data_IF_697181519111
#
_entry.id   IF_697181519111
#
_cell.length_a   1.000
_cell.length_b   1.000
_cell.length_c   1.000
_cell.angle_alpha   90.00
_cell.angle_beta   90.00
_cell.angle_gamma   90.00
#
_symmetry.space_group_name_H-M   'P 1'
#
loop_
_entity.id
_entity.type
_entity.pdbx_description
1 polymer ?
#
# COMPACT_ATOMS: atom_id res chain seq x y z
N UNK A 1 17.84 3.15 15.53
CA UNK A 1 19.15 2.62 15.40
C UNK A 1 19.70 3.67 17.33
N UNK A 2 19.38 4.69 17.56
CA UNK A 2 19.50 5.31 18.74
C UNK A 2 19.27 4.34 20.08
N UNK A 3 17.68 3.50 20.08
CA UNK A 3 16.93 2.62 20.83
C UNK A 3 17.86 1.39 20.87
N UNK A 4 18.75 0.69 20.17
CA UNK A 4 19.77 -0.18 20.11
C UNK A 4 21.47 0.06 20.78
N UNK A 5 21.47 1.38 20.33
CA UNK A 5 23.23 2.11 20.55
C UNK A 5 22.61 2.13 22.68
N UNK A 6 21.03 2.38 22.71
CA UNK A 6 21.46 3.05 24.68
C UNK A 6 20.66 1.72 25.05
N UNK A 7 20.00 0.42 24.59
CA UNK A 7 19.59 -0.27 24.81
C UNK A 7 19.89 -1.92 23.54
N UNK A 8 21.17 -2.46 23.86
CA UNK A 8 21.21 -3.57 22.56
C UNK A 8 20.35 -4.89 23.05
N UNK A 9 19.68 -4.97 24.14
CA UNK A 9 18.52 -5.72 24.56
C UNK A 9 17.20 -5.60 23.39
N UNK A 10 16.73 -4.38 23.49
CA UNK A 10 15.91 -4.29 22.61
C UNK A 10 15.53 -4.00 21.20
N UNK A 11 14.80 -4.70 21.08
CA UNK A 11 14.04 -5.13 19.47
C UNK A 11 13.53 -4.04 18.97
N UNK A 12 14.10 -4.39 17.25
CA UNK A 12 13.55 -3.32 16.40
C UNK A 12 13.06 -3.95 15.46
N UNK A 13 11.92 -4.13 15.10
CA UNK A 13 10.99 -4.86 14.21
C UNK A 13 10.09 -3.59 13.25
N UNK A 14 10.12 -3.76 11.28
CA UNK A 14 9.21 -3.33 10.49
C UNK A 14 8.93 -4.03 9.85
N UNK A 15 7.28 -3.81 9.41
CA UNK A 15 7.14 -4.67 8.58
C UNK A 15 6.25 -3.74 7.79
N UNK A 16 6.14 -4.12 6.26
CA UNK A 16 5.05 -3.04 5.24
C UNK A 16 4.39 -4.02 4.19
N UNK A 17 3.60 -3.76 3.57
CA UNK A 17 3.50 -3.74 2.34
C UNK A 17 4.33 -2.83 1.33
N UNK A 18 4.71 -2.51 1.39
CA UNK A 18 6.13 -0.91 0.51
C UNK A 18 6.77 -1.81 1.59
N UNK A 19 8.21 -1.72 0.14
CA UNK A 19 9.34 -2.24 0.55
C UNK A 19 9.75 -0.81 1.29
N UNK A 20 10.03 0.58 0.43
CA UNK A 20 10.24 1.59 1.31
C UNK A 20 9.86 1.88 2.70
N UNK A 21 8.64 1.86 2.44
CA UNK A 21 8.07 1.82 4.17
C UNK A 21 8.63 1.13 5.27
N UNK A 22 8.84 -0.33 5.11
CA UNK A 22 9.56 -1.20 6.20
C UNK A 22 10.79 -0.19 6.28
N UNK A 23 11.72 -0.52 5.46
CA UNK A 23 13.48 0.12 5.27
C UNK A 23 13.34 1.23 5.95
N UNK A 24 12.80 2.53 5.46
CA UNK A 24 12.48 3.60 6.24
C UNK A 24 12.53 3.76 7.61
N UNK A 25 11.38 3.09 8.05
CA UNK A 25 11.08 3.13 9.47
C UNK A 25 12.13 1.97 10.13
N UNK A 26 12.97 1.23 9.58
CA UNK A 26 13.64 0.24 10.20
C UNK A 26 15.06 0.50 10.67
N UNK A 27 15.32 1.83 9.64
CA UNK A 27 16.85 1.91 9.66
C UNK A 27 18.23 1.07 9.33
N UNK A 28 19.05 1.39 10.03
CA UNK A 28 20.24 0.58 9.77
C UNK A 28 20.52 -0.64 10.86
N UNK A 29 20.07 -0.96 11.75
CA UNK A 29 20.38 -2.18 12.84
C UNK A 29 19.10 -2.59 13.38
N UNK A 30 17.89 -2.92 12.28
CA UNK A 30 16.86 -4.06 13.28
C UNK A 30 16.85 -5.01 13.61
N UNK A 31 16.10 -5.69 14.09
CA UNK A 31 16.19 -7.47 14.56
C UNK A 31 15.47 -7.72 13.00
N UNK A 32 14.30 -7.20 12.85
CA UNK A 32 13.32 -7.94 11.42
C UNK A 32 12.92 -6.78 10.91
N UNK A 33 13.08 -6.71 9.47
CA UNK A 33 12.24 -6.12 8.46
C UNK A 33 11.60 -7.44 7.22
N UNK A 34 10.09 -6.67 6.77
CA UNK A 34 9.78 -7.30 6.21
C UNK A 34 8.88 -6.75 5.16
N UNK A 35 8.78 -6.57 4.10
CA UNK A 35 7.76 -6.02 3.13
C UNK A 35 7.44 -7.21 2.48
N UNK A 36 5.81 -6.86 1.79
CA UNK A 36 5.71 -7.57 0.69
C UNK A 36 6.11 -7.06 -0.86
N UNK A 37 6.25 -8.74 -1.13
CA UNK A 37 7.46 -8.42 -2.70
C UNK A 37 5.92 -8.43 -4.00
N UNK A 38 4.66 -8.08 -3.90
CA UNK A 38 4.32 -7.96 -4.36
C UNK A 38 2.89 -9.05 -5.12
N UNK A 39 3.25 -9.74 -5.08
CA UNK A 39 3.30 -11.40 -5.57
C UNK A 39 2.73 -12.52 -4.92
N UNK A 40 3.56 -13.34 -4.05
CA UNK A 40 2.98 -13.75 -3.14
C UNK A 40 3.27 -14.11 -1.39
N UNK A 41 4.06 -13.07 -1.39
CA UNK A 41 5.08 -13.45 0.43
C UNK A 41 5.53 -12.01 0.84
N UNK A 42 5.89 -12.00 2.17
CA UNK A 42 6.94 -11.50 2.79
C UNK A 42 8.47 -11.98 2.85
N UNK A 43 9.17 -10.49 2.45
CA UNK A 43 10.59 -11.00 1.99
C UNK A 43 11.64 -9.96 3.07
N UNK A 44 12.63 -9.74 2.52
CA UNK A 44 13.58 -9.54 3.25
C UNK A 44 14.63 -8.71 2.42
N UNK A 45 15.24 -7.69 2.76
CA UNK A 45 16.77 -6.96 1.70
C UNK A 45 17.38 -8.49 2.54
N UNK A 46 19.01 -8.45 1.49
CA UNK A 46 19.91 -9.35 1.80
C UNK A 46 20.92 -7.77 2.50
N UNK A 47 20.68 -6.71 2.73
CA UNK A 47 21.19 -5.76 3.81
C UNK A 47 20.98 -6.52 4.92
N UNK A 48 19.89 -6.65 5.33
CA UNK A 48 18.94 -7.11 6.61
C UNK A 48 19.09 -8.83 7.27
N UNK A 49 19.84 -9.38 6.61
CA UNK A 49 19.39 -10.86 6.50
C UNK A 49 19.55 -11.78 5.16
N UNK A 50 20.40 -12.67 5.58
CA UNK A 50 20.51 -13.83 4.30
C UNK A 50 19.14 -14.71 4.33
N UNK A 51 19.07 -15.45 5.20
CA UNK A 51 17.26 -15.79 5.40
C UNK A 51 16.51 -15.46 6.02
N UNK A 52 14.95 -15.46 6.08
CA UNK A 52 14.14 -15.24 6.87
C UNK A 52 13.81 -16.05 8.08
N UNK A 53 13.83 -15.91 9.18
CA UNK A 53 12.90 -16.53 10.53
C UNK A 53 12.48 -18.31 9.24
N UNK A 54 12.29 -19.36 10.39
CA UNK A 54 11.26 -20.33 9.70
C UNK A 54 10.04 -19.79 9.84
N UNK A 55 9.35 -19.31 11.15
CA UNK A 55 7.94 -18.82 11.78
C UNK A 55 7.54 -18.12 10.27
N UNK A 56 8.25 -17.10 9.48
CA UNK A 56 7.50 -16.50 8.59
C UNK A 56 8.00 -16.90 7.23
N UNK A 57 8.51 -18.12 7.16
CA UNK A 57 8.53 -19.05 5.92
C UNK A 57 7.14 -19.87 5.94
N UNK A 58 7.17 -20.50 7.69
CA UNK A 58 6.01 -21.28 7.53
C UNK A 58 4.74 -20.01 7.21
N UNK A 59 4.55 -18.83 7.52
CA UNK A 59 3.50 -17.88 7.42
C UNK A 59 3.30 -17.62 6.11
N UNK A 60 4.57 -17.29 5.22
CA UNK A 60 4.30 -17.24 3.60
C UNK A 60 4.00 -18.53 2.92
N UNK A 61 3.96 -19.35 3.45
CA UNK A 61 3.37 -20.82 3.03
C UNK A 61 1.95 -21.51 3.20
N UNK A 62 1.48 -20.16 4.48
CA UNK A 62 -0.16 -20.45 4.26
C UNK A 62 -0.77 -19.46 4.12
N UNK A 63 0.00 -18.34 3.16
CA UNK A 63 -0.87 -17.14 2.62
C UNK A 63 -0.94 -17.92 1.10
N UNK A 64 -2.47 -18.03 1.06
CA UNK A 64 -3.06 -18.64 0.06
C UNK A 64 -4.06 -17.61 -0.98
N UNK A 65 -3.24 -16.73 -2.00
CA UNK A 65 -3.95 -16.17 -2.51
C UNK A 65 -5.40 -16.31 -3.25
N UNK A 66 -5.19 -17.64 -3.48
CA UNK A 66 -6.37 -18.45 -4.29
C UNK A 66 -7.49 -18.45 -3.75
N UNK A 67 -7.64 -18.29 -2.15
CA UNK A 67 -8.72 -17.95 -1.12
C UNK A 67 -9.43 -16.31 -1.22
N UNK A 68 -8.68 -15.71 -2.14
CA UNK A 68 -9.15 -14.07 -2.38
C UNK A 68 -9.38 -14.00 -3.24
N UNK A 69 -9.06 -14.65 -4.52
CA UNK A 69 -9.61 -14.48 -5.87
C UNK A 69 -11.25 -15.09 -5.99
N UNK A 70 -11.64 -15.94 -5.67
CA UNK A 70 -13.17 -15.89 -5.60
C UNK A 70 -13.84 -15.09 -4.25
N UNK A 71 -13.26 -14.50 -3.32
CA UNK A 71 -13.87 -13.25 -2.30
C UNK A 71 -14.89 -12.12 -3.35
N UNK A 72 -15.68 -11.41 -2.03
CA UNK A 72 -16.43 -10.16 -3.21
C UNK A 72 -15.74 -9.75 -1.95
N UNK A 73 -15.42 -8.07 -2.23
CA UNK A 73 -15.96 -7.04 -1.08
C UNK A 73 -16.73 -6.46 -1.17
N UNK A 74 -17.57 -6.43 -0.12
CA UNK A 74 -18.80 -6.21 -0.11
C UNK A 74 -19.00 -5.44 1.20
N UNK A 75 -19.92 -4.16 1.43
CA UNK A 75 -19.95 -3.13 2.19
C UNK A 75 -20.49 -4.28 3.83
N UNK A 76 -19.13 -3.21 4.73
CA UNK A 76 -19.62 -3.63 6.26
C UNK A 76 -21.13 -3.23 6.52
N UNK A 77 -21.59 -1.79 6.66
CA UNK A 77 -22.74 -1.20 6.54
C UNK A 77 -23.57 -1.10 5.75
N UNK A 78 -25.06 -0.73 6.19
CA UNK A 78 -25.86 0.03 5.16
C UNK A 78 -25.84 0.82 4.14
N UNK A 79 -25.92 0.86 3.03
CA UNK A 79 -25.80 1.39 1.77
C UNK A 79 -26.17 3.18 2.90
N UNK A 80 -27.27 3.30 3.16
CA UNK A 80 -27.60 4.46 3.96
C UNK A 80 -26.83 5.09 4.68
N UNK A 81 -25.55 4.71 5.29
CA UNK A 81 -24.67 5.37 5.99
C UNK A 81 -23.85 5.46 4.87
N UNK A 82 -22.99 4.40 3.99
CA UNK A 82 -22.23 4.90 3.16
C UNK A 82 -22.68 6.50 2.50
N UNK A 83 -23.79 6.29 1.74
CA UNK A 83 -24.45 7.75 1.01
C UNK A 83 -24.48 8.60 1.91
N UNK A 84 -24.90 8.94 3.23
CA UNK A 84 -24.17 9.97 4.11
C UNK A 84 -23.17 9.87 4.12
N UNK A 85 -22.05 9.89 3.99
CA UNK A 85 -20.73 9.98 4.41
C UNK A 85 -19.72 9.43 3.63
N UNK A 86 -20.06 9.05 2.21
CA UNK A 86 -19.00 9.35 1.14
C UNK A 86 -19.97 9.55 -0.30
N UNK A 87 -19.66 9.67 -0.94
CA UNK A 87 -20.02 10.09 -2.20
C UNK A 87 -20.72 8.63 -2.77
N UNK A 88 -21.83 8.90 -4.26
CA UNK A 88 -22.44 7.84 -4.71
C UNK A 88 -20.96 6.49 -5.31
N UNK A 89 -21.97 5.60 -4.75
CA UNK A 89 -20.97 4.60 -5.43
C UNK A 89 -20.07 4.28 -6.42
N UNK A 90 -21.36 4.68 -7.72
CA UNK A 90 -20.19 5.09 -8.83
C UNK A 90 -19.95 6.12 -9.37
N UNK A 91 -18.89 6.33 -9.91
CA UNK A 91 -18.19 7.90 -10.43
C UNK A 91 -17.77 7.57 -11.53
N UNK A 92 -17.78 8.09 -12.31
CA UNK A 92 -16.85 8.59 -13.31
C UNK A 92 -14.83 8.50 -13.68
N UNK A 93 -14.59 9.15 -12.28
CA UNK A 93 -13.17 9.32 -12.54
C UNK A 93 -12.90 7.81 -11.95
N UNK A 94 -13.13 6.95 -11.48
CA UNK A 94 -12.88 5.35 -11.16
C UNK A 94 -12.56 4.30 -12.10
N UNK A 95 -12.97 4.26 -13.16
CA UNK A 95 -13.18 3.90 -14.54
C UNK A 95 -12.10 3.36 -15.25
N UNK A 96 -11.71 4.86 -15.64
CA UNK A 96 -10.65 5.24 -16.86
C UNK A 96 -9.63 4.74 -16.30
N UNK A 97 -9.09 4.68 -15.33
CA UNK A 97 -7.42 5.01 -14.99
C UNK A 97 -6.71 3.87 -15.33
N UNK A 98 -7.38 2.64 -15.50
CA UNK A 98 -6.20 1.79 -15.68
C UNK A 98 -6.82 1.05 -17.31
N UNK A 99 -7.42 1.44 -17.60
CA UNK A 99 -7.62 1.21 -19.07
C UNK A 99 -6.88 2.16 -20.34
N UNK A 100 -6.72 3.43 -19.30
CA UNK A 100 -5.42 4.52 -20.36
C UNK A 100 -4.66 4.04 -20.10
N UNK A 101 -4.32 3.74 -18.72
CA UNK A 101 -2.69 3.15 -18.99
C UNK A 101 -2.19 1.76 -19.89
N UNK A 102 -3.19 0.98 -19.30
CA UNK A 102 -2.67 -0.12 -20.38
C UNK A 102 -3.22 -0.46 -21.98
N UNK A 103 -4.28 1.11 -22.29
CA UNK A 103 -4.08 1.11 -23.60
C UNK A 103 -2.88 1.81 -24.36
N UNK A 104 -1.84 2.37 -23.56
CA UNK A 104 -1.07 3.12 -24.03
C UNK A 104 0.46 2.79 -24.13
N UNK A 105 0.45 1.62 -23.09
CA UNK A 105 1.23 0.66 -23.35
C UNK A 105 0.98 -0.35 -24.12
N UNK A 106 0.59 -0.66 -24.67
CA UNK A 106 0.13 -2.23 -25.60
C UNK A 106 -0.67 -1.62 -26.55
N UNK A 107 -0.15 -1.52 -27.41
CA UNK A 107 -0.96 -1.12 -29.18
C UNK A 107 -2.07 -2.95 -29.14
N UNK A 108 -1.94 -3.33 -28.45
CA UNK A 108 -3.15 -4.28 -27.98
C UNK A 108 -4.25 -3.91 -27.69
N UNK A 109 -5.57 -4.01 -28.42
CA UNK A 109 -6.67 -3.47 -27.63
C UNK A 109 -6.79 -5.38 -26.35
N UNK A 110 -6.61 -4.88 -25.60
CA UNK A 110 -6.84 -5.98 -24.08
C UNK A 110 -7.80 -5.27 -24.05
N UNK A 111 -9.61 -6.22 -23.72
CA UNK A 111 -9.99 -5.86 -23.09
C UNK A 111 -9.61 -5.90 -21.39
N UNK A 112 -8.88 -5.69 -20.88
CA UNK A 112 -8.69 -6.07 -19.48
C UNK A 112 -10.01 -4.99 -18.70
N UNK A 113 -10.77 -6.44 -18.10
CA UNK A 113 -11.94 -5.78 -17.52
C UNK A 113 -11.88 -4.77 -16.61
N UNK A 114 -12.18 -3.85 -16.75
CA UNK A 114 -12.00 -2.77 -15.44
C UNK A 114 -12.33 -3.24 -14.10
N UNK A 115 -11.69 -2.53 -13.16
CA UNK A 115 -12.31 -2.92 -11.54
C UNK A 115 -13.69 -2.76 -11.80
N UNK A 116 -14.68 -3.27 -11.15
CA UNK A 116 -15.69 -2.87 -11.20
C UNK A 116 -16.21 -1.58 -10.18
N UNK A 117 -16.17 -0.40 -10.23
CA UNK A 117 -16.11 0.58 -9.83
C UNK A 117 -17.43 0.47 -8.67
N UNK A 118 -18.18 -0.24 -8.52
CA UNK A 118 -19.55 -0.21 -7.86
C UNK A 118 -19.30 -1.64 -6.71
N UNK A 119 -19.58 -1.88 -5.64
CA UNK A 119 -19.60 -2.84 -4.72
C UNK A 119 -21.04 -4.04 -5.21
N UNK A 120 -20.57 -5.35 -5.52
CA UNK A 120 -19.81 -5.84 -4.87
C UNK A 120 -18.29 -6.05 -5.35
N UNK A 121 -17.15 -5.47 -5.32
CA UNK A 121 -15.61 -6.01 -6.25
C UNK A 121 -15.47 -7.44 -5.90
N UNK A 122 -14.55 -7.72 -7.01
CA UNK A 122 -14.14 -8.72 -7.54
C UNK A 122 -12.86 -8.83 -7.51
N UNK A 123 -12.11 -9.25 -7.63
CA UNK A 123 -10.45 -9.76 -8.03
C UNK A 123 -10.82 -9.90 -9.30
N UNK A 124 -9.98 -8.94 -10.13
CA UNK A 124 -10.17 -9.72 -11.60
C UNK A 124 -9.24 -10.63 -12.20
N UNK A 125 -9.70 -12.20 -12.32
CA UNK A 125 -9.17 -13.62 -12.66
C UNK A 125 -8.28 -13.32 -13.81
N UNK A 126 -7.77 -12.33 -14.27
CA UNK A 126 -6.69 -11.89 -14.85
C UNK A 126 -5.78 -11.20 -15.15
N UNK A 127 -5.55 -10.59 -13.67
CA UNK A 127 -4.55 -9.76 -13.07
C UNK A 127 -3.48 -10.66 -11.89
N UNK A 128 -2.74 -10.64 -11.58
CA UNK A 128 -1.71 -11.03 -10.56
C UNK A 128 -2.38 -10.52 -9.31
N UNK A 129 -2.83 -11.96 -8.22
CA UNK A 129 -3.67 -12.24 -7.24
C UNK A 129 -3.13 -11.04 -6.50
N UNK A 130 -1.71 -11.39 -6.31
CA UNK A 130 -0.95 -10.45 -5.36
C UNK A 130 -0.44 -9.17 -5.23
N UNK A 131 -0.64 -8.80 -6.39
CA UNK A 131 -0.63 -7.38 -6.62
C UNK A 131 -1.92 -6.66 -6.41
N UNK A 132 -3.08 -7.45 -6.61
CA UNK A 132 -4.34 -6.68 -6.20
C UNK A 132 -4.75 -6.43 -4.86
N UNK A 133 -4.28 -7.99 -4.42
CA UNK A 133 -4.43 -7.76 -2.90
C UNK A 133 -4.24 -6.68 -2.12
N UNK A 134 -3.18 -5.82 -2.15
CA UNK A 134 -2.50 -4.98 -1.82
C UNK A 134 -3.45 -3.43 -1.95
N UNK A 135 -4.68 -3.71 -3.19
CA UNK A 135 -5.46 -2.62 -3.10
C UNK A 135 -6.95 -3.08 -2.33
N UNK A 136 -7.02 -3.76 -1.87
CA UNK A 136 -8.25 -4.20 -0.63
C UNK A 136 -7.92 -4.45 0.64
N UNK A 137 -8.89 -4.16 1.54
CA UNK A 137 -8.97 -4.35 3.10
C UNK A 137 -8.50 -5.57 3.33
N UNK A 138 -8.07 -6.59 2.47
CA UNK A 138 -7.50 -8.23 3.02
C UNK A 138 -6.23 -8.38 2.88
N UNK A 139 -5.46 -7.18 2.32
CA UNK A 139 -3.92 -7.02 2.98
C UNK A 139 -4.20 -6.57 4.25
N UNK A 140 -4.67 -5.74 4.37
CA UNK A 140 -4.29 -4.98 5.82
C UNK A 140 -4.61 -6.00 7.33
N UNK A 141 -5.80 -7.31 6.75
CA UNK A 141 -5.96 -8.67 7.55
C UNK A 141 -4.90 -9.56 7.82
N UNK A 142 -4.01 -9.27 6.68
CA UNK A 142 -2.80 -10.35 6.89
C UNK A 142 -1.80 -9.68 7.44
N UNK A 143 -1.42 -8.28 6.75
CA UNK A 143 -0.50 -7.76 7.62
C UNK A 143 -0.83 -7.78 9.78
N UNK A 144 -2.36 -7.67 9.97
CA UNK A 144 -2.47 -7.84 11.33
C UNK A 144 -2.29 -9.35 11.98
N UNK A 145 -2.35 -10.37 11.19
CA UNK A 145 -2.12 -11.63 11.18
C UNK A 145 -0.46 -11.63 11.73
N UNK A 146 0.15 -11.35 10.51
CA UNK A 146 2.03 -11.22 10.84
C UNK A 146 2.11 -10.26 11.51
N UNK A 147 1.41 -9.35 12.51
CA UNK A 147 2.16 -8.70 13.39
C UNK A 147 1.89 -9.51 15.06
N UNK A 148 0.49 -10.08 14.69
CA UNK A 148 0.10 -11.08 15.99
C UNK A 148 1.30 -12.12 15.77
N UNK A 149 1.78 -13.08 14.53
CA UNK A 149 2.45 -13.62 14.56
C UNK A 149 4.37 -13.82 15.18
N UNK A 150 4.53 -12.31 14.76
CA UNK A 150 5.82 -11.43 15.03
C UNK A 150 5.99 -10.91 16.96
N UNK A 151 4.98 -10.54 17.05
CA UNK A 151 4.83 -10.30 18.78
C UNK A 151 5.02 -11.64 19.38
N UNK A 152 4.48 -12.48 19.21
CA UNK A 152 4.07 -14.00 19.89
C UNK A 152 5.71 -14.36 19.59
N UNK A 153 6.37 -14.69 18.10
CA UNK A 153 7.69 -15.18 17.92
C UNK A 153 9.18 -14.51 18.42
N UNK A 154 8.72 -13.54 18.68
CA UNK A 154 10.04 -12.17 18.99
C UNK A 154 9.91 -12.21 19.96
N UNK A 155 8.52 -12.22 20.91
CA UNK A 155 8.56 -11.94 22.54
C UNK A 155 8.49 -10.33 22.81
N UNK A 156 8.13 -9.40 21.88
CA UNK A 156 8.12 -8.19 21.64
C UNK A 156 7.51 -7.57 23.19
N UNK A 157 8.17 -6.96 23.71
CA UNK A 157 7.58 -5.85 24.86
C UNK A 157 7.02 -7.48 26.09
N UNK A 158 8.30 -8.20 26.19
CA UNK A 158 7.44 -9.39 27.15
C UNK A 158 8.93 -9.36 28.29
N UNK A 159 9.47 -8.41 28.13
CA UNK A 159 10.89 -8.57 29.24
C UNK A 159 10.67 -7.25 29.53
N UNK A 160 12.23 -6.57 30.35
CA UNK A 160 12.37 -5.21 31.00
C UNK A 160 13.10 -4.00 29.64
N UNK A 161 13.20 -4.46 28.71
CA UNK A 161 13.27 -3.97 27.76
C UNK A 161 12.60 -3.40 26.79
N UNK A 162 12.73 -2.05 26.66
CA UNK A 162 11.72 -1.10 25.31
C UNK A 162 11.62 -2.34 23.52
N UNK A 163 10.85 -2.58 23.53
CA UNK A 163 11.02 -2.95 22.08
C UNK A 163 10.05 -2.00 21.10
N UNK A 164 10.25 -1.76 19.69
CA UNK A 164 9.52 -1.13 18.83
C UNK A 164 9.14 -2.17 17.43
N UNK A 165 7.62 -1.75 17.46
CA UNK A 165 7.24 -2.56 16.22
C UNK A 165 6.37 -1.18 14.77
N UNK A 166 6.89 -1.23 14.22
CA UNK A 166 6.52 -0.11 13.30
C UNK A 166 5.79 -1.08 12.05
N UNK A 167 4.74 -0.68 11.31
CA UNK A 167 3.59 -1.29 10.76
C UNK A 167 3.18 -0.43 9.97
N UNK A 168 3.54 -0.48 8.51
CA UNK A 168 3.14 -0.01 7.53
C UNK A 168 2.10 -0.35 6.83
N UNK A 169 0.52 -0.04 7.28
CA UNK A 169 -0.47 -0.24 6.37
C UNK A 169 -0.43 0.41 5.10
N UNK A 170 -1.09 -0.41 3.48
CA UNK A 170 -0.23 -0.09 2.67
C UNK A 170 -1.92 -0.67 1.51
N UNK A 171 -2.94 -0.78 2.08
CA UNK A 171 -4.00 -0.79 1.19
C UNK A 171 -4.14 0.07 0.78
N UNK A 172 -4.51 1.47 2.05
CA UNK A 172 -5.35 2.89 1.92
C UNK A 172 -4.70 3.32 0.50
N UNK A 173 -3.45 3.30 0.54
CA UNK A 173 -2.93 4.27 -0.10
C UNK A 173 -3.15 3.94 -1.98
N UNK A 174 -3.30 2.57 -2.23
CA UNK A 174 -3.90 2.11 -3.42
C UNK A 174 -5.32 2.18 -3.86
N UNK A 175 -6.40 1.80 -2.71
CA UNK A 175 -7.65 2.04 -2.68
C UNK A 175 -7.81 3.76 -3.01
N UNK A 176 -6.99 5.06 -2.87
CA UNK A 176 -7.46 5.83 -2.42
C UNK A 176 -7.10 6.39 -3.80
N UNK A 177 -5.76 5.97 -4.44
CA UNK A 177 -5.43 6.12 -6.08
C UNK A 177 -6.65 5.61 -6.45
N UNK A 178 -7.39 4.17 -6.33
CA UNK A 178 -8.29 3.32 -7.70
C UNK A 178 -9.77 4.98 -7.32
N UNK A 179 -10.05 4.59 -6.53
CA UNK A 179 -11.61 4.90 -5.81
C UNK A 179 -11.27 6.50 -5.57
N UNK A 180 -10.47 7.13 -5.09
CA UNK A 180 -10.53 8.36 -4.18
C UNK A 180 -10.59 8.89 -2.90
N UNK A 181 -10.37 9.65 -1.95
CA UNK A 181 -10.55 9.44 -0.99
C UNK A 181 -11.50 9.93 -0.16
N UNK A 182 -12.92 10.59 -0.97
CA UNK A 182 -14.22 10.39 -0.81
C UNK A 182 -15.19 9.18 -1.35
N UNK A 183 -14.67 7.96 -1.54
CA UNK A 183 -15.30 6.75 -2.55
C UNK A 183 -16.01 6.09 -1.04
N UNK A 184 -17.02 4.87 -1.49
CA UNK A 184 -17.38 4.43 -0.43
C UNK A 184 -16.22 3.04 0.03
N UNK A 185 -15.47 2.90 -0.92
CA UNK A 185 -14.43 1.89 -1.03
C UNK A 185 -13.36 2.44 0.04
N UNK A 186 -12.94 3.63 -0.01
CA UNK A 186 -12.59 4.30 1.27
C UNK A 186 -13.07 4.21 2.55
N UNK A 187 -14.25 4.58 2.63
CA UNK A 187 -14.39 4.56 3.80
C UNK A 187 -15.03 2.92 4.45
N UNK A 188 -15.63 2.13 3.22
CA UNK A 188 -15.56 0.60 4.08
C UNK A 188 -14.06 0.03 4.57
N UNK A 189 -12.77 0.32 4.26
CA UNK A 189 -11.47 0.34 4.26
C UNK A 189 -11.55 0.89 5.76
N UNK A 190 -11.48 2.07 6.22
CA UNK A 190 -11.55 2.59 7.29
C UNK A 190 -12.14 1.73 8.50
N UNK A 191 -13.49 1.58 7.76
CA UNK A 191 -14.36 0.46 8.98
C UNK A 191 -13.55 -0.56 9.36
N UNK A 192 -13.01 -1.90 8.09
CA UNK A 192 -12.02 -2.40 8.09
C UNK A 192 -10.98 -2.75 9.15
N UNK A 193 -10.27 -1.42 8.82
CA UNK A 193 -9.05 -1.07 9.74
C UNK A 193 -9.01 -0.77 10.75
N UNK A 194 -10.53 -0.29 11.30
CA UNK A 194 -10.48 0.04 12.80
C UNK A 194 -10.86 -1.38 13.35
N UNK A 195 -11.83 -2.02 12.86
CA UNK A 195 -12.39 -3.77 13.51
C UNK A 195 -10.46 -4.69 13.38
N UNK A 196 -9.60 -4.21 12.38
CA UNK A 196 -8.40 -4.98 12.50
C UNK A 196 -7.75 -4.19 13.56
N UNK A 197 -7.23 -3.58 13.79
CA UNK A 197 -6.38 -2.74 14.76
C UNK A 197 -7.51 -2.86 16.26
N UNK A 198 -8.46 -3.07 16.76
CA UNK A 198 -8.79 -3.82 17.72
C UNK A 198 -8.71 -4.96 17.96
N UNK A 199 -8.34 -5.96 16.93
CA UNK A 199 -8.19 -7.21 17.09
C UNK A 199 -6.47 -7.03 17.41
N UNK A 200 -5.70 -6.33 16.68
CA UNK A 200 -4.08 -6.43 17.37
C UNK A 200 -4.31 -5.53 18.66
N UNK A 201 -5.02 -4.80 18.73
CA UNK A 201 -5.34 -4.26 20.25
C UNK A 201 -5.52 -5.34 21.62
N UNK A 202 -6.92 -5.77 21.09
CA UNK A 202 -7.05 -6.89 21.91
C UNK A 202 -6.07 -7.98 21.98
N UNK A 203 -4.58 -8.56 21.06
CA UNK A 203 -4.04 -9.09 21.06
C UNK A 203 -2.93 -8.72 22.18
N UNK A 204 -2.23 -7.46 21.87
CA UNK A 204 -1.08 -6.66 22.34
C UNK A 204 -1.87 -6.83 24.04
N UNK A 205 -2.87 -6.32 24.17
CA UNK A 205 -3.73 -6.38 25.54
C UNK A 205 -3.28 -8.02 26.66
N UNK A 206 -3.24 -8.88 25.66
CA UNK A 206 -3.39 -10.12 26.07
C UNK A 206 -1.94 -10.67 26.26
N UNK A 207 -1.07 -10.39 25.59
CA UNK A 207 0.11 -10.93 25.39
C UNK A 207 1.50 -10.05 26.43
N UNK A 208 0.87 -8.45 26.12
CA UNK A 208 2.36 -7.35 26.77
C UNK A 208 1.32 -6.88 27.64
N UNK A 209 -0.19 -6.54 27.44
CA UNK A 209 -0.77 -5.74 28.22
C UNK A 209 -0.61 -4.35 27.76
N UNK A 210 -1.78 -3.37 27.74
CA UNK A 210 -2.09 -2.09 26.77
C UNK A 210 -0.98 -1.00 28.13
N UNK A 211 -1.24 -1.33 29.48
CA UNK A 211 -0.93 -0.27 30.13
C UNK A 211 0.98 -0.42 29.96
N UNK A 212 1.87 -1.25 29.36
CA UNK A 212 2.71 -1.29 29.07
C UNK A 212 3.41 -0.96 27.52
N UNK A 213 2.06 -0.49 26.61
CA UNK A 213 2.53 -0.05 25.57
C UNK A 213 2.53 1.01 25.21
N UNK A 214 3.15 2.13 24.57
CA UNK A 214 2.82 2.86 23.63
C UNK A 214 2.70 3.31 22.05
N UNK A 215 1.36 3.53 22.15
CA UNK A 215 0.52 3.29 20.79
C UNK A 215 0.95 4.78 19.74
N UNK A 216 1.26 4.77 18.60
CA UNK A 216 1.77 5.98 17.45
C UNK A 216 1.19 5.24 16.36
N UNK A 217 0.13 6.46 15.80
CA UNK A 217 -0.78 6.12 14.59
C UNK A 217 -0.26 7.79 13.81
N UNK A 218 -0.17 7.17 12.79
CA UNK A 218 0.62 8.87 11.68
C UNK A 218 0.32 8.61 10.44
N UNK A 219 0.10 9.23 9.55
CA UNK A 219 0.19 9.03 8.14
C UNK A 219 1.53 9.62 7.44
N UNK A 220 2.00 9.15 6.14
CA UNK A 220 3.25 9.90 5.00
C UNK A 220 2.50 10.81 4.62
N UNK A 221 1.19 11.10 4.26
CA UNK A 221 0.67 12.10 3.64
C UNK A 221 -0.87 11.71 3.65
N UNK A 222 -1.66 12.98 3.18
CA UNK A 222 -2.87 12.43 2.74
C UNK A 222 -3.03 12.28 1.43
N UNK A 223 -4.59 11.75 1.13
CA UNK A 223 -5.04 11.32 -0.34
C UNK A 223 -5.47 12.91 -1.10
N UNK A 224 -5.01 13.16 -2.06
CA UNK A 224 -6.00 13.61 -2.59
C UNK A 224 -7.29 13.32 -3.76
N UNK A 225 -8.32 14.54 -3.36
CA UNK A 225 -9.70 13.85 -4.36
C UNK A 225 -9.01 13.87 -5.81
N UNK A 226 -10.27 12.68 -6.19
CA UNK A 226 -9.55 13.02 -7.49
C UNK A 226 -10.26 14.17 -8.51
N UNK A 227 -9.96 14.76 -9.76
CA UNK A 227 -9.89 15.09 -10.60
C UNK A 227 -11.12 15.78 -10.59
N UNK A 228 -12.05 14.66 -11.15
CA UNK A 228 -13.50 14.79 -11.60
C UNK A 228 -13.93 15.57 -10.53
N UNK A 229 -13.93 14.81 -9.29
CA UNK A 229 -14.66 15.46 -8.07
C UNK A 229 -14.51 16.49 -7.20
N UNK A 230 -13.05 17.39 -7.82
CA UNK A 230 -12.42 18.62 -7.90
C UNK A 230 -13.88 19.22 -8.89
N UNK A 231 -13.33 19.37 -9.68
CA UNK A 231 -14.68 19.98 -10.90
C UNK A 231 -16.02 20.04 -10.44
N UNK A 232 -16.49 18.96 -9.64
CA UNK A 232 -18.08 18.95 -9.25
C UNK A 232 -17.84 19.70 -7.75
N UNK A 233 -16.77 20.35 -6.79
CA UNK A 233 -16.92 21.36 -6.11
C UNK A 233 -16.94 22.74 -6.83
N UNK A 234 -17.01 23.13 -7.96
CA UNK A 234 -15.73 23.88 -8.85
C UNK A 234 -14.35 24.37 -8.36
N UNK A 235 -13.93 23.47 -8.22
CA UNK A 235 -11.99 23.61 -7.86
C UNK A 235 -11.80 23.59 -8.82
N UNK A 236 -10.25 23.81 -9.14
CA UNK A 236 -9.74 23.79 -10.02
C UNK A 236 -8.90 22.07 -10.11
N UNK A 237 -8.63 21.72 -10.74
CA UNK A 237 -8.28 20.29 -11.15
C UNK A 237 -8.42 19.65 -12.27
N UNK A 238 -7.69 18.49 -12.51
CA UNK A 238 -7.65 18.28 -14.27
C UNK A 238 -6.86 16.99 -14.29
N UNK A 239 -6.44 16.00 -15.59
CA UNK A 239 -5.65 15.24 -15.68
C UNK A 239 -4.99 15.52 -16.63
N UNK A 240 -3.63 15.42 -16.48
CA UNK A 240 -2.65 15.83 -17.42
C UNK A 240 -2.54 14.60 -18.82
N UNK A 241 -3.17 14.92 -19.84
CA UNK A 241 -2.80 13.92 -21.07
C UNK A 241 -1.24 13.17 -21.08
N UNK A 242 -1.09 11.97 -21.02
CA UNK A 242 0.03 11.39 -20.58
C UNK A 242 0.81 11.70 -22.14
N UNK A 243 -0.02 11.62 -23.52
CA UNK A 243 0.90 12.24 -24.69
C UNK A 243 1.57 13.62 -24.35
N UNK A 244 0.52 13.79 -24.33
CA UNK A 244 1.40 15.87 -24.39
C UNK A 244 2.63 15.96 -23.38
N UNK A 245 2.56 15.04 -22.27
CA UNK A 245 3.46 14.82 -21.43
C UNK A 245 5.11 13.95 -21.95
N UNK A 246 5.05 13.24 -23.01
CA UNK A 246 5.68 12.60 -23.10
C UNK A 246 6.17 13.29 -24.42
N UNK A 247 5.14 13.79 -25.57
CA UNK A 247 5.72 15.10 -25.99
C UNK A 247 6.29 15.92 -25.80
N UNK A 248 6.32 16.31 -24.66
CA UNK A 248 6.76 17.63 -23.93
C UNK A 248 8.10 17.16 -23.43
N UNK A 249 8.30 16.16 -22.82
CA UNK A 249 9.65 15.76 -22.63
C UNK A 249 10.34 15.24 -23.25
N UNK A 250 9.94 14.61 -24.45
CA UNK A 250 11.31 14.51 -25.85
C UNK A 250 11.68 15.79 -26.30
N UNK A 251 10.50 17.06 -26.51
CA UNK A 251 10.93 18.26 -26.82
C UNK A 251 11.82 18.68 -26.04
N UNK A 252 11.99 18.72 -24.70
CA UNK A 252 12.86 18.93 -23.88
C UNK A 252 14.11 18.08 -23.90
N UNK A 253 14.20 17.14 -24.34
CA UNK A 253 15.33 15.94 -24.43
C UNK A 253 16.09 16.17 -25.68
N UNK A 254 14.82 16.68 -26.73
CA UNK A 254 15.81 17.12 -28.17
C UNK A 254 16.55 18.43 -28.01
N UNK A 255 15.93 19.63 -27.44
CA UNK A 255 16.30 20.82 -27.27
C UNK A 255 17.87 21.00 -26.45
N UNK A 256 17.96 20.03 -25.28
CA UNK A 256 18.95 19.84 -24.39
C UNK A 256 20.02 19.25 -25.12
N UNK A 257 19.82 17.84 -25.83
CA UNK A 257 20.70 16.92 -26.44
C UNK A 257 21.19 17.78 -27.54
N UNK A 258 20.63 18.88 -28.09
CA UNK A 258 21.07 19.73 -29.54
C UNK A 258 22.71 20.76 -28.89
N UNK A 259 21.53 21.61 -27.72
CA UNK A 259 22.78 21.86 -26.76
C UNK A 259 23.96 21.95 -26.16
N UNK A 260 24.13 20.24 -25.48
CA UNK A 260 25.14 20.21 -25.31
C UNK A 260 25.93 19.24 -26.03
N UNK A 261 25.37 18.79 -27.00
CA UNK A 261 25.80 18.04 -28.15
C UNK A 261 26.20 16.35 -27.15
N UNK A 262 24.90 15.63 -26.70
CA UNK A 262 24.97 14.98 -25.98
C UNK A 262 23.30 14.15 -26.12
N UNK A 263 23.64 12.64 -26.19
CA UNK A 263 21.92 12.02 -26.15
C UNK A 263 21.57 11.99 -24.45
N UNK A 264 20.81 13.16 -24.06
CA UNK A 264 19.96 13.03 -23.10
C UNK A 264 19.05 12.51 -23.21
N UNK A 265 18.10 12.12 -21.82
CA UNK A 265 16.81 11.12 -21.76
C UNK A 265 16.48 11.26 -20.50
N UNK A 266 15.09 11.41 -20.10
CA UNK A 266 14.59 10.84 -19.02
C UNK A 266 14.66 9.51 -18.30
N UNK A 267 15.20 9.26 -17.44
CA UNK A 267 15.11 7.76 -16.87
C UNK A 267 13.92 7.90 -16.35
N UNK A 268 13.63 8.52 -15.15
CA UNK A 268 11.93 8.33 -14.32
C UNK A 268 11.30 9.19 -14.31
N UNK A 269 10.06 9.52 -14.86
CA UNK A 269 9.15 10.53 -15.49
C UNK A 269 8.79 10.81 -14.18
N UNK A 270 8.56 10.29 -13.00
CA UNK A 270 7.90 10.31 -11.71
C UNK A 270 8.93 11.76 -10.67
N UNK A 271 10.13 11.38 -10.93
CA UNK A 271 11.44 12.31 -10.34
C UNK A 271 12.35 13.55 -11.24
N UNK A 272 11.53 13.62 -12.46
CA UNK A 272 12.48 14.47 -13.28
C UNK A 272 13.92 14.39 -13.61
N UNK A 273 14.63 12.98 -13.44
CA UNK A 273 15.89 13.28 -13.42
C UNK A 273 16.50 13.23 -15.09
N UNK A 274 17.32 13.51 -15.47
CA UNK A 274 18.47 13.97 -16.72
C UNK A 274 19.51 13.24 -16.44
N UNK A 275 19.72 11.59 -17.29
CA UNK A 275 20.67 10.80 -17.45
C UNK A 275 21.44 11.60 -18.42
N UNK A 276 22.75 11.25 -18.66
CA UNK A 276 23.93 11.51 -19.47
C UNK A 276 24.34 10.45 -19.87
#
# INVERSE_FOLDING_TARGET
DILKESNSKSKVVSIAGKDRSAIMLAGQNPDLVLYYNNLDRFITSSFYADSLPDYINYFNSMLNLQNYRDSLWTKVLSDSLYLKYSREDYFSGEVDWYKVEHDMINDSKSEIGGYNPTFPISFDKDHDPGRELMGTPWFDEVMIDLCNLIIDEENLGMDENPDILFVGFSAMDYIIHNYGPFSQEAMDYFIRLDMQLDRLLNHIDNEVGLENVEFVLTSDHGGLPLPEFLSQLNMSGGRINQEHLYEAFSWIEDEISEQFENNLYFRDWSNFYLFH
#
